data_IF_083884947044
#
_entry.id   IF_083884947044
#
_cell.length_a   1.000
_cell.length_b   1.000
_cell.length_c   1.000
_cell.angle_alpha   90.00
_cell.angle_beta   90.00
_cell.angle_gamma   90.00
#
_symmetry.space_group_name_H-M   'P 1'
#
loop_
_entity.id
_entity.type
_entity.pdbx_description
1 polymer ?
#
# COMPACT_ATOMS: atom_id res chain seq x y z
N UNK A 1 7.77 35.42 4.75
CA UNK A 1 6.84 35.54 3.49
C UNK A 1 7.15 35.41 1.90
N UNK A 2 6.70 34.10 1.03
CA UNK A 2 5.86 33.01 1.95
C UNK A 2 6.04 32.86 0.45
N UNK A 3 5.99 31.07 0.41
CA UNK A 3 6.32 30.30 -0.89
C UNK A 3 4.95 29.50 -0.68
N UNK A 4 4.05 30.31 -1.75
CA UNK A 4 2.79 30.20 -1.95
C UNK A 4 2.88 28.78 -2.75
N UNK A 5 2.81 27.19 -2.05
CA UNK A 5 1.36 26.09 -2.67
C UNK A 5 1.14 26.22 -4.02
N UNK A 6 1.84 25.47 -4.64
CA UNK A 6 1.82 24.90 -6.20
C UNK A 6 1.12 23.38 -5.95
N UNK A 7 0.71 22.97 -4.85
CA UNK A 7 0.29 21.41 -4.62
C UNK A 7 -1.55 21.40 -5.27
N UNK A 8 -2.01 21.47 -5.63
CA UNK A 8 -3.30 21.91 -6.06
C UNK A 8 -3.82 21.54 -7.52
N UNK A 9 -3.00 20.71 -8.04
CA UNK A 9 -3.34 20.49 -9.65
C UNK A 9 -3.03 19.11 -9.95
N UNK A 10 -3.41 18.05 -8.95
CA UNK A 10 -3.32 16.80 -9.23
C UNK A 10 -4.84 16.07 -9.25
N UNK A 11 -4.99 15.72 -10.30
CA UNK A 11 -5.82 15.16 -10.83
C UNK A 11 -7.45 14.54 -9.52
N UNK A 12 -8.43 15.44 -9.66
CA UNK A 12 -9.95 15.25 -9.46
C UNK A 12 -10.76 14.45 -10.24
N UNK A 13 -10.51 13.01 -9.95
CA UNK A 13 -11.18 11.95 -10.47
C UNK A 13 -12.55 11.63 -9.38
N UNK A 14 -13.60 12.31 -10.65
CA UNK A 14 -15.04 12.34 -9.90
C UNK A 14 -15.60 10.64 -9.99
N UNK A 15 -15.07 10.00 -8.89
CA UNK A 15 -16.33 8.67 -8.65
C UNK A 15 -17.20 8.65 -8.42
N UNK A 16 -18.50 7.99 -9.25
CA UNK A 16 -19.69 8.67 -8.54
C UNK A 16 -19.99 6.78 -7.84
N UNK A 17 -19.91 6.69 -6.32
CA UNK A 17 -20.49 6.16 -5.51
C UNK A 17 -21.50 7.04 -5.13
N UNK A 18 -22.66 7.03 -6.08
CA UNK A 18 -23.72 8.26 -5.21
C UNK A 18 -23.73 9.34 -5.26
N UNK A 19 -23.59 10.26 -6.19
CA UNK A 19 -23.56 11.58 -5.99
C UNK A 19 -24.45 12.51 -4.72
N UNK A 20 -24.03 12.53 -3.78
CA UNK A 20 -24.18 13.63 -2.97
C UNK A 20 -23.29 14.97 -3.69
N UNK A 21 -23.67 16.14 -3.63
CA UNK A 21 -22.76 16.72 -3.47
C UNK A 21 -21.56 16.75 -2.72
N UNK A 22 -20.32 17.56 -2.42
CA UNK A 22 -19.61 17.00 -1.47
C UNK A 22 -20.36 17.65 -0.21
N UNK A 23 -21.01 17.21 0.22
CA UNK A 23 -22.69 17.17 0.82
C UNK A 23 -22.73 16.76 2.20
N UNK A 24 -22.33 17.94 3.17
CA UNK A 24 -22.80 17.50 4.70
C UNK A 24 -23.00 16.24 4.85
N UNK A 25 -21.79 15.81 5.63
CA UNK A 25 -21.64 14.39 5.82
C UNK A 25 -22.47 14.66 7.37
N UNK A 26 -23.94 14.36 8.13
CA UNK A 26 -24.66 14.21 8.58
C UNK A 26 -24.15 13.91 10.37
N UNK A 27 -24.94 14.64 11.09
CA UNK A 27 -23.55 14.08 12.40
C UNK A 27 -23.52 12.99 12.86
N UNK A 28 -24.24 12.01 12.43
CA UNK A 28 -24.43 10.83 12.97
C UNK A 28 -23.66 10.00 12.10
N UNK A 29 -23.46 10.14 11.32
CA UNK A 29 -22.70 9.62 10.05
C UNK A 29 -21.16 9.85 10.26
N UNK A 30 -20.80 10.95 10.64
CA UNK A 30 -19.24 11.77 11.55
C UNK A 30 -19.09 10.55 12.20
N UNK A 31 -19.87 10.25 13.49
CA UNK A 31 -19.36 9.52 14.62
C UNK A 31 -19.01 8.05 14.33
N UNK A 32 -20.10 7.60 13.59
CA UNK A 32 -19.99 6.02 12.55
C UNK A 32 -18.40 5.92 11.86
N UNK A 33 -18.01 6.74 11.03
CA UNK A 33 -16.80 6.74 10.62
C UNK A 33 -15.80 6.88 11.62
N UNK A 34 -15.86 7.94 12.52
CA UNK A 34 -14.98 7.60 13.81
C UNK A 34 -14.63 6.25 14.52
N UNK A 35 -15.52 6.01 14.51
CA UNK A 35 -15.97 4.76 15.68
C UNK A 35 -15.21 3.46 14.81
N UNK A 36 -15.69 3.52 13.35
CA UNK A 36 -15.42 2.55 12.69
C UNK A 36 -13.66 2.79 12.33
N UNK A 37 -13.28 3.61 12.24
CA UNK A 37 -11.78 4.02 12.18
C UNK A 37 -10.75 3.49 12.77
N UNK A 38 -11.09 3.78 14.16
CA UNK A 38 -11.06 4.00 15.44
C UNK A 38 -10.86 2.11 15.92
N UNK A 39 -11.06 1.53 15.20
CA UNK A 39 -11.49 0.04 15.59
C UNK A 39 -10.72 -0.51 13.80
N UNK A 40 -10.55 -0.16 13.36
CA UNK A 40 -10.15 -0.78 11.72
C UNK A 40 -8.34 -0.21 12.30
N UNK A 41 -8.36 0.84 12.46
CA UNK A 41 -6.94 1.15 12.83
C UNK A 41 -5.63 0.45 13.81
N UNK A 42 -6.67 -0.40 14.81
CA UNK A 42 -6.27 -1.57 15.34
C UNK A 42 -5.45 -2.50 14.70
N UNK A 43 -5.93 -2.90 13.46
CA UNK A 43 -5.44 -4.01 12.63
C UNK A 43 -5.29 -3.91 11.30
N UNK A 44 -4.59 -2.54 11.15
CA UNK A 44 -4.19 -2.11 9.75
C UNK A 44 -2.48 -2.40 9.65
N UNK A 45 -2.48 -3.27 8.45
CA UNK A 45 -1.14 -3.46 8.07
C UNK A 45 -0.36 -2.39 7.15
N UNK A 46 0.37 -1.60 8.01
CA UNK A 46 1.11 -0.78 6.88
C UNK A 46 1.86 -1.09 6.38
N UNK A 47 2.72 -2.57 6.52
CA UNK A 47 3.76 -2.94 5.63
C UNK A 47 3.13 -3.40 4.17
N UNK A 48 1.83 -4.09 3.86
CA UNK A 48 1.11 -4.36 3.07
C UNK A 48 0.06 -4.15 2.85
N UNK A 49 -0.16 -3.86 1.10
CA UNK A 49 -1.44 -2.95 0.62
C UNK A 49 -1.68 -3.88 -0.58
N UNK A 50 -3.01 -4.10 -1.04
CA UNK A 50 -3.30 -4.24 -2.23
C UNK A 50 -4.12 -3.09 -3.19
N UNK A 51 -3.79 -2.60 -4.69
CA UNK A 51 -4.31 -2.11 -5.39
C UNK A 51 -6.03 -2.49 -5.38
N UNK A 52 -7.38 -1.38 -5.71
CA UNK A 52 -8.34 -1.41 -5.96
C UNK A 52 -8.74 -0.97 -7.56
N UNK A 53 -8.93 -1.75 -8.48
CA UNK A 53 -9.23 -1.76 -10.00
C UNK A 53 -11.00 -1.71 -9.93
N UNK A 54 -11.48 -0.60 -10.57
CA UNK A 54 -12.68 -0.86 -10.80
C UNK A 54 -13.09 -0.03 -12.27
N UNK A 55 -13.89 -0.63 -13.04
CA UNK A 55 -14.18 -0.08 -14.45
C UNK A 55 -15.62 0.83 -14.41
N UNK A 56 -14.95 2.38 -15.06
CA UNK A 56 -16.19 3.09 -14.86
C UNK A 56 -16.37 4.09 -16.46
N UNK A 57 -17.31 4.00 -17.05
CA UNK A 57 -18.31 4.24 -18.21
C UNK A 57 -18.93 5.74 -18.39
N UNK A 58 -18.92 6.30 -19.00
CA UNK A 58 -19.82 7.49 -19.50
C UNK A 58 -21.31 7.18 -19.71
N UNK A 59 -22.39 7.79 -19.35
CA UNK A 59 -23.75 7.73 -19.86
C UNK A 59 -23.59 9.34 -20.30
N UNK A 60 -24.58 9.08 -21.23
CA UNK A 60 -25.37 10.26 -22.09
C UNK A 60 -25.27 11.76 -21.32
N UNK A 61 -25.46 11.59 -19.73
CA UNK A 61 -25.26 12.83 -19.13
C UNK A 61 -24.15 12.80 -18.28
N UNK A 62 -23.18 12.68 -18.95
CA UNK A 62 -21.41 13.15 -18.73
C UNK A 62 -21.00 12.21 -17.56
N UNK A 63 -21.54 11.13 -16.74
CA UNK A 63 -21.64 10.42 -15.63
C UNK A 63 -20.68 9.81 -15.36
N UNK A 64 -19.89 9.50 -14.62
CA UNK A 64 -19.39 8.24 -14.62
C UNK A 64 -20.28 6.95 -14.01
N UNK A 65 -20.40 6.11 -13.94
CA UNK A 65 -21.20 4.79 -13.60
C UNK A 65 -20.12 3.41 -13.43
N UNK A 66 -19.98 2.75 -12.45
CA UNK A 66 -19.10 1.56 -12.12
C UNK A 66 -19.74 0.65 -12.95
N UNK A 67 -18.75 0.08 -14.20
CA UNK A 67 -19.52 -1.26 -14.85
C UNK A 67 -18.93 -2.28 -14.16
N UNK A 68 -18.04 -2.57 -13.30
CA UNK A 68 -17.33 -3.92 -12.91
C UNK A 68 -17.35 -3.71 -11.34
N UNK A 69 -17.52 -4.88 -10.69
CA UNK A 69 -17.17 -4.38 -9.47
C UNK A 69 -15.65 -4.87 -9.15
N UNK A 70 -15.38 -4.17 -7.97
CA UNK A 70 -13.63 -3.82 -7.31
C UNK A 70 -12.83 -5.18 -7.56
N UNK A 71 -12.14 -5.39 -8.31
CA UNK A 71 -11.33 -6.64 -8.31
C UNK A 71 -9.70 -5.87 -7.88
N UNK A 72 -9.53 -6.65 -6.79
CA UNK A 72 -8.11 -6.57 -6.09
C UNK A 72 -6.89 -7.03 -6.62
N UNK A 73 -5.56 -6.28 -6.45
CA UNK A 73 -4.26 -6.87 -6.84
C UNK A 73 -3.67 -7.89 -5.90
N UNK A 74 -2.87 -8.98 -6.40
CA UNK A 74 -1.78 -9.63 -5.25
C UNK A 74 -1.12 -8.59 -4.23
N UNK A 75 -1.01 -8.64 -3.00
CA UNK A 75 -0.50 -7.39 -2.24
C UNK A 75 0.83 -7.50 -2.89
N UNK A 76 1.20 -5.62 -2.56
CA UNK A 76 2.47 -5.24 -2.59
C UNK A 76 2.71 -4.92 -1.16
N UNK A 77 3.95 -5.28 -1.05
CA UNK A 77 4.54 -5.42 0.63
C UNK A 77 5.85 -4.36 0.17
N UNK A 78 5.94 -3.41 1.44
CA UNK A 78 6.47 -2.42 1.91
C UNK A 78 8.44 -3.14 1.82
N UNK A 79 8.93 -2.80 0.45
CA UNK A 79 10.90 -3.50 0.71
C UNK A 79 11.00 -2.64 0.95
N UNK A 80 10.85 -1.33 2.18
CA UNK A 80 11.99 -1.02 3.42
C UNK A 80 11.76 -1.88 4.61
N UNK A 81 10.63 -2.68 4.79
CA UNK A 81 9.97 -3.54 5.77
C UNK A 81 11.44 -4.87 5.83
N UNK A 82 12.34 -5.07 6.73
CA UNK A 82 13.22 -6.27 6.95
C UNK A 82 12.59 -7.66 6.74
N UNK A 83 11.06 -7.59 7.39
CA UNK A 83 10.74 -9.00 7.70
C UNK A 83 9.97 -8.82 5.76
N UNK A 84 9.61 -8.17 5.18
CA UNK A 84 9.04 -8.55 3.60
C UNK A 84 9.88 -7.72 2.41
N UNK A 85 11.07 -7.88 3.24
CA UNK A 85 11.78 -7.44 1.89
C UNK A 85 12.63 -8.63 0.82
N UNK A 86 12.89 -8.27 -0.22
CA UNK A 86 13.95 -9.27 -1.23
C UNK A 86 15.47 -9.78 -0.44
N UNK A 87 15.21 -10.70 -0.31
CA UNK A 87 16.55 -11.16 0.43
C UNK A 87 17.61 -11.65 -0.38
N UNK A 88 18.70 -11.23 -0.61
CA UNK A 88 19.90 -11.11 -1.36
C UNK A 88 21.00 -11.26 -0.70
N UNK A 89 22.10 -12.00 -1.28
CA UNK A 89 23.21 -11.85 -0.88
C UNK A 89 24.25 -10.67 -1.69
N UNK A 90 24.74 -9.82 -1.54
CA UNK A 90 25.89 -9.30 -2.01
C UNK A 90 27.05 -9.62 -2.23
N UNK A 91 27.79 -10.39 -0.93
CA UNK A 91 29.32 -10.98 -1.13
C UNK A 91 29.14 -11.97 0.07
N UNK A 92 29.72 -13.03 -0.58
CA UNK A 92 31.03 -14.39 0.54
C UNK A 92 31.91 -14.01 0.39
N UNK A 93 32.57 -14.49 1.83
CA UNK A 93 34.05 -14.20 1.58
C UNK A 93 34.74 -15.31 0.91
N UNK A 94 33.81 -16.87 1.19
CA UNK A 94 34.57 -17.52 0.15
C UNK A 94 33.33 -18.00 -0.98
N UNK A 95 33.20 -18.88 -2.15
CA UNK A 95 32.26 -19.41 -3.36
C UNK A 95 32.41 -20.85 -3.32
N UNK A 96 33.23 -21.18 -2.71
CA UNK A 96 34.13 -22.80 -2.89
C UNK A 96 34.73 -22.88 -1.29
N UNK A 97 34.70 -24.74 -1.39
CA UNK A 97 34.65 -25.19 -0.12
C UNK A 97 35.11 -27.03 -0.16
N UNK A 98 35.64 -26.79 0.78
CA UNK A 98 35.90 -28.38 1.08
C UNK A 98 34.71 -29.57 1.03
N UNK A 99 34.77 -30.74 0.64
CA UNK A 99 33.32 -31.59 0.88
C UNK A 99 33.35 -31.66 1.97
N UNK A 100 34.33 -31.42 2.97
CA UNK A 100 33.94 -31.89 4.20
C UNK A 100 33.67 -31.23 5.38
N UNK A 101 33.29 -29.86 4.83
CA UNK A 101 32.73 -28.60 5.46
C UNK A 101 33.51 -28.25 6.77
N UNK A 102 33.33 -27.78 7.73
CA UNK A 102 33.55 -26.82 8.64
C UNK A 102 34.55 -25.56 8.61
N UNK A 103 34.10 -25.14 7.23
CA UNK A 103 34.60 -23.70 7.08
C UNK A 103 34.08 -22.84 7.36
N UNK A 104 34.62 -21.72 7.83
CA UNK A 104 34.06 -20.68 8.25
C UNK A 104 33.73 -19.66 6.94
N UNK A 105 32.26 -18.94 6.88
CA UNK A 105 32.29 -18.01 5.90
C UNK A 105 31.40 -16.68 6.34
N UNK A 106 31.83 -15.77 5.79
CA UNK A 106 31.09 -14.79 6.34
C UNK A 106 30.36 -14.28 4.86
N UNK A 107 29.46 -13.55 5.15
CA UNK A 107 28.17 -13.22 4.56
C UNK A 107 27.83 -12.10 4.44
N UNK A 108 27.88 -11.20 3.57
CA UNK A 108 27.28 -9.76 3.39
C UNK A 108 25.74 -9.96 2.52
N UNK A 109 24.93 -9.47 3.53
CA UNK A 109 23.56 -9.90 3.33
C UNK A 109 22.46 -8.50 3.31
N UNK A 110 21.31 -8.24 2.09
CA UNK A 110 20.65 -7.49 2.68
C UNK A 110 19.78 -7.52 4.10
N UNK A 111 19.16 -6.36 4.32
CA UNK A 111 18.83 -6.33 6.29
C UNK A 111 18.05 -7.50 6.17
N UNK A 112 18.34 -8.71 6.83
CA UNK A 112 17.64 -9.14 7.73
C UNK A 112 17.36 -9.50 8.90
N UNK A 113 16.37 -10.15 9.69
CA UNK A 113 15.80 -9.92 11.43
C UNK A 113 16.26 -11.35 11.58
N UNK A 114 16.80 -11.65 12.59
CA UNK A 114 17.39 -12.86 13.22
C UNK A 114 16.31 -13.45 13.74
N UNK A 115 15.83 -14.81 13.99
CA UNK A 115 14.62 -15.25 14.53
C UNK A 115 15.22 -15.69 15.61
N UNK A 116 14.68 -15.16 16.90
CA UNK A 116 15.41 -15.63 17.88
C UNK A 116 14.02 -17.07 18.72
#
# INVERSE_FOLDING_TARGET
MGLDTNLSKLSTVRLLGKGKSIGQLKKAHTVQIRLTTENEMKCINVNSASLSFQGFYYEPNNILYPLTDSIYSQSVNNSRNASTGKLEIYRSSKSTGSTLGDEEVWLLVQKVEKST
#
